data_IF_249781108336
#
_entry.id   IF_249781108336
#
_cell.length_a   1.000
_cell.length_b   1.000
_cell.length_c   1.000
_cell.angle_alpha   90.00
_cell.angle_beta   90.00
_cell.angle_gamma   90.00
#
_symmetry.space_group_name_H-M   'P 1'
#
loop_
_entity.id
_entity.type
_entity.pdbx_description
1 polymer ?
#
# COMPACT_ATOMS: atom_id res chain seq x y z
N UNK A 1 6.93 -8.24 20.95
CA UNK A 1 7.45 -7.28 19.89
C UNK A 1 7.97 -8.19 19.19
N UNK A 2 9.56 -8.41 19.54
CA UNK A 2 10.69 -9.56 18.58
C UNK A 2 9.88 -10.02 17.59
N UNK A 3 9.11 -10.82 17.97
CA UNK A 3 8.46 -11.95 17.09
C UNK A 3 8.56 -11.22 15.58
N UNK A 4 7.32 -9.84 15.68
CA UNK A 4 6.56 -9.47 14.06
C UNK A 4 7.92 -8.94 13.23
N UNK A 5 8.48 -8.59 13.92
CA UNK A 5 9.64 -7.80 13.19
C UNK A 5 10.66 -9.15 12.43
N UNK A 6 11.06 -10.37 12.87
CA UNK A 6 11.38 -11.12 12.16
C UNK A 6 10.63 -11.51 11.35
N UNK A 7 9.56 -12.04 11.51
CA UNK A 7 8.74 -12.31 10.16
C UNK A 7 8.81 -11.10 9.12
N UNK A 8 8.70 -9.81 9.50
CA UNK A 8 8.60 -8.75 8.25
C UNK A 8 10.05 -8.97 7.79
N UNK A 9 10.99 -9.23 7.93
CA UNK A 9 12.67 -9.27 7.54
C UNK A 9 12.57 -10.33 7.02
N UNK A 10 11.77 -11.51 7.21
CA UNK A 10 11.87 -12.98 6.36
C UNK A 10 11.36 -13.02 5.05
N UNK A 11 10.08 -11.62 5.44
CA UNK A 11 9.05 -11.60 4.20
C UNK A 11 9.69 -10.71 3.08
N UNK A 12 10.48 -8.79 3.56
CA UNK A 12 11.55 -8.71 2.60
C UNK A 12 12.44 -9.65 2.04
N UNK A 13 12.86 -10.61 2.35
CA UNK A 13 14.46 -11.32 1.98
C UNK A 13 13.20 -12.27 0.87
N UNK A 14 12.18 -13.07 0.95
CA UNK A 14 11.32 -13.46 0.02
C UNK A 14 10.94 -13.08 -1.36
N UNK A 15 10.64 -11.29 -0.92
CA UNK A 15 10.14 -10.52 -2.14
C UNK A 15 11.30 -9.70 -2.87
N UNK A 16 12.55 -10.03 -2.32
CA UNK A 16 13.74 -9.58 -3.37
C UNK A 16 13.65 -10.59 -4.27
N UNK A 17 13.70 -9.82 -5.55
CA UNK A 17 13.47 -10.44 -7.04
C UNK A 17 12.60 -11.10 -7.71
N UNK A 18 11.61 -11.03 -6.86
CA UNK A 18 9.70 -10.98 -7.27
C UNK A 18 8.76 -9.75 -7.15
N UNK A 19 9.55 -8.97 -6.65
CA UNK A 19 8.98 -7.44 -6.83
C UNK A 19 10.10 -6.24 -7.60
N UNK A 20 9.76 -5.61 -8.24
CA UNK A 20 10.91 -4.59 -8.29
C UNK A 20 11.16 -3.81 -6.87
N UNK A 21 12.59 -3.02 -6.76
CA UNK A 21 12.69 -2.90 -5.53
C UNK A 21 12.32 -0.82 -5.56
N UNK A 22 11.50 -1.15 -6.55
CA UNK A 22 11.26 0.05 -7.06
C UNK A 22 9.58 0.79 -6.98
N UNK A 23 8.68 -0.62 -6.90
CA UNK A 23 7.46 -1.36 -7.28
C UNK A 23 6.43 0.09 -6.40
N UNK A 24 5.52 0.18 -6.67
CA UNK A 24 4.81 0.56 -5.43
C UNK A 24 3.66 0.06 -5.35
N UNK A 25 2.31 0.13 -4.01
CA UNK A 25 1.88 -0.77 -3.78
C UNK A 25 0.43 -0.12 -2.99
N UNK A 26 -0.74 -0.04 -4.06
CA UNK A 26 -1.89 0.48 -3.25
C UNK A 26 -2.61 -0.23 -2.53
N UNK A 27 -3.25 0.24 -1.54
CA UNK A 27 -4.20 -0.88 -0.27
C UNK A 27 -5.63 -0.10 -1.37
N UNK A 28 -6.46 -0.63 -1.73
CA UNK A 28 -7.28 -0.22 -2.30
C UNK A 28 -9.08 -1.09 -1.63
N UNK A 29 -10.03 -0.46 -1.76
CA UNK A 29 -11.30 -1.38 -1.37
C UNK A 29 -12.10 -0.85 -2.38
N UNK A 30 -13.14 -1.66 -3.15
CA UNK A 30 -14.24 -1.01 -3.67
C UNK A 30 -15.49 -1.70 -3.34
N UNK A 31 -16.16 -0.58 -2.55
CA UNK A 31 -17.41 -1.12 -1.49
C UNK A 31 -18.70 -1.50 -2.53
N UNK A 32 -19.78 -1.94 -1.98
CA UNK A 32 -21.14 -2.46 -2.80
C UNK A 32 -21.83 -1.31 -3.31
N UNK A 33 -21.00 -0.02 -3.09
CA UNK A 33 -22.03 1.30 -3.51
C UNK A 33 -21.23 1.26 -5.32
N UNK A 34 -20.06 0.84 -5.01
CA UNK A 34 -18.79 1.12 -6.49
C UNK A 34 -18.39 2.01 -5.88
N UNK A 35 -18.07 2.91 -4.64
CA UNK A 35 -17.11 3.91 -4.24
C UNK A 35 -15.90 3.14 -4.48
N UNK A 36 -14.90 3.80 -4.55
CA UNK A 36 -13.14 3.20 -4.77
C UNK A 36 -13.04 3.88 -3.31
N UNK A 37 -12.15 3.42 -2.48
CA UNK A 37 -10.85 3.66 -1.25
C UNK A 37 -9.89 3.30 -1.66
N UNK A 38 -8.88 4.49 -1.10
CA UNK A 38 -7.52 4.17 -1.16
C UNK A 38 -7.14 4.69 0.37
N UNK A 39 -6.50 3.63 0.74
CA UNK A 39 -5.69 2.97 2.30
C UNK A 39 -4.27 3.66 2.89
N UNK A 40 -3.79 4.44 2.97
CA UNK A 40 -2.47 5.05 3.74
C UNK A 40 -1.51 3.71 4.38
N UNK A 41 -0.83 4.08 5.29
CA UNK A 41 0.15 3.50 6.36
C UNK A 41 -0.91 2.99 7.66
N UNK A 42 -1.31 4.21 8.12
CA UNK A 42 -2.15 4.22 9.61
C UNK A 42 -3.69 4.51 9.18
N UNK A 43 -4.26 3.51 8.15
CA UNK A 43 -5.89 3.90 8.15
C UNK A 43 -6.33 1.72 8.38
N UNK A 44 -5.46 0.89 9.01
CA UNK A 44 -6.18 -0.19 8.72
C UNK A 44 -5.52 -1.43 7.57
N UNK A 45 -6.59 -2.25 6.86
CA UNK A 45 -6.17 -2.98 5.55
C UNK A 45 -4.98 -3.58 5.45
N UNK A 46 -4.01 -3.35 6.53
CA UNK A 46 -2.65 -4.07 6.44
C UNK A 46 -1.96 -2.67 5.78
N UNK A 47 -1.97 -1.42 6.11
CA UNK A 47 -0.98 -0.63 5.55
C UNK A 47 0.77 -0.47 6.52
N UNK A 48 0.26 -0.67 7.65
CA UNK A 48 1.30 -0.71 8.80
C UNK A 48 2.58 -2.45 8.23
N UNK A 49 1.51 -2.90 7.47
CA UNK A 49 2.59 -4.58 7.36
C UNK A 49 3.09 -4.18 6.06
N UNK A 50 1.89 -3.04 4.98
CA UNK A 50 2.62 -3.43 3.80
C UNK A 50 4.15 -2.34 3.73
N UNK A 51 3.73 -0.88 4.12
CA UNK A 51 4.59 -0.24 4.40
C UNK A 51 5.74 0.29 5.24
N UNK A 52 4.95 -0.45 6.83
CA UNK A 52 6.56 -0.28 7.70
C UNK A 52 7.08 -1.52 7.53
N UNK A 53 6.47 -2.23 7.74
CA UNK A 53 7.09 -3.64 7.78
C UNK A 53 7.52 -4.46 6.98
N UNK A 54 6.70 -4.74 5.51
CA UNK A 54 7.71 -4.99 4.73
C UNK A 54 8.37 -3.59 3.86
N UNK A 55 8.26 -2.86 4.21
CA UNK A 55 8.53 -1.33 3.76
C UNK A 55 8.78 -1.26 2.21
N UNK A 56 7.22 -1.51 1.55
CA UNK A 56 6.59 -1.74 0.39
C UNK A 56 6.76 0.23 -0.01
N UNK A 57 6.90 0.20 -1.36
CA UNK A 57 6.45 2.37 -1.90
C UNK A 57 5.43 2.03 -1.78
N UNK A 58 4.38 3.47 -1.15
CA UNK A 58 3.31 3.89 -1.47
C UNK A 58 3.39 4.74 -3.21
N UNK A 59 2.43 4.29 -3.62
CA UNK A 59 2.12 5.62 -4.82
C UNK A 59 2.54 6.81 -4.37
N UNK A 60 3.12 7.81 -5.51
CA UNK A 60 3.75 9.09 -5.26
C UNK A 60 2.44 9.96 -5.12
N UNK A 61 1.51 9.76 -5.93
CA UNK A 61 0.39 10.45 -5.92
C UNK A 61 -0.69 10.85 -4.52
N UNK A 62 -0.13 9.11 -4.15
CA UNK A 62 -1.05 8.87 -2.23
C UNK A 62 -0.49 9.47 -1.65
N UNK A 63 1.32 9.34 -1.40
CA UNK A 63 1.76 10.24 -0.18
C UNK A 63 1.79 11.52 -0.88
N UNK A 64 1.70 12.20 -1.74
CA UNK A 64 1.44 13.51 -1.83
C UNK A 64 -0.23 14.43 -1.05
N UNK A 65 -1.24 13.10 -0.98
CA UNK A 65 -2.51 13.31 -0.31
C UNK A 65 -2.09 13.61 0.46
N UNK A 66 -1.18 13.15 1.69
CA UNK A 66 -1.16 13.33 3.20
C UNK A 66 -2.08 12.96 3.55
N UNK A 67 -3.53 12.50 3.14
CA UNK A 67 -4.67 11.59 3.63
C UNK A 67 -4.31 10.04 3.99
N UNK A 68 -4.65 9.72 5.02
CA UNK A 68 -5.07 7.97 5.19
C UNK A 68 -6.28 7.32 4.75
N UNK A 69 -7.18 7.98 4.23
CA UNK A 69 -8.13 7.53 3.89
C UNK A 69 -9.02 8.12 3.18
N UNK A 70 -8.86 8.13 1.34
CA UNK A 70 -9.75 8.68 0.43
C UNK A 70 -10.19 7.90 -0.48
N UNK A 71 -11.10 8.87 -1.11
CA UNK A 71 -12.13 8.50 -2.22
C UNK A 71 -11.48 8.95 -3.37
N UNK A 72 -11.48 7.57 -4.13
CA UNK A 72 -10.97 7.77 -5.73
C UNK A 72 -12.39 7.42 -6.65
N UNK A 73 -11.84 8.57 -7.97
CA UNK A 73 -12.88 8.15 -9.24
C UNK A 73 -12.15 7.03 -9.38
N UNK A 74 -13.65 6.28 -10.37
CA UNK A 74 -12.79 5.05 -11.06
C UNK A 74 -11.84 5.35 -12.49
N UNK A 75 -12.01 6.23 -12.67
CA UNK A 75 -11.64 7.18 -13.84
C UNK A 75 -10.17 7.57 -13.17
N UNK A 76 -9.78 7.88 -12.08
CA UNK A 76 -8.32 8.67 -12.02
C UNK A 76 -7.62 7.11 -11.39
N UNK A 77 -8.34 6.26 -11.40
CA UNK A 77 -7.53 5.01 -10.46
C UNK A 77 -6.40 4.70 -11.28
N UNK A 78 -6.59 4.31 -12.82
CA UNK A 78 -4.84 4.62 -13.48
C UNK A 78 -3.66 5.79 -13.47
N UNK A 79 -4.05 6.37 -12.42
CA UNK A 79 -3.03 6.81 -11.83
C UNK A 79 -2.35 7.15 -10.81
N UNK A 80 -3.03 6.27 -9.77
CA UNK A 80 -2.47 5.22 -8.76
C UNK A 80 -2.04 4.25 -8.70
N UNK A 81 -2.06 3.70 -10.02
CA UNK A 81 -1.47 1.82 -9.90
C UNK A 81 0.07 2.27 -10.75
N UNK A 82 0.62 3.87 -10.44
CA UNK A 82 1.81 3.50 -10.95
C UNK A 82 2.97 2.12 -10.70
N UNK A 83 3.47 1.48 -11.53
CA UNK A 83 4.02 0.30 -11.01
C UNK A 83 5.56 0.12 -9.99
#
# INVERSE_FOLDING_TARGET
MLYCWQKAAEGREKLKGVIDENATVGLYELTDKGELWMFGDNAGRGGQAVYHALQLKMPEKAAATGEQVFQLSLEVLPEYADD
#
